data_IF_929858463554
#
_entry.id   IF_929858463554
#
_cell.length_a   1.000
_cell.length_b   1.000
_cell.length_c   1.000
_cell.angle_alpha   90.00
_cell.angle_beta   90.00
_cell.angle_gamma   90.00
#
_symmetry.space_group_name_H-M   'P 1'
#
loop_
_entity.id
_entity.type
_entity.pdbx_description
1 polymer ?
#
# COMPACT_ATOMS: atom_id res chain seq x y z
N UNK A 1 -38.86 -2.75 5.28
CA UNK A 1 -38.15 -2.31 4.09
C UNK A 1 -36.99 -3.10 3.89
N UNK A 2 -37.20 -3.69 2.67
CA UNK A 2 -35.71 -4.39 2.07
C UNK A 2 -34.98 -3.42 1.70
N UNK A 3 -33.42 -3.06 1.84
CA UNK A 3 -32.55 -2.53 1.21
C UNK A 3 -31.90 -3.03 0.04
N UNK A 4 -32.24 -2.59 -1.49
CA UNK A 4 -31.86 -3.10 -2.34
C UNK A 4 -30.61 -3.35 -2.26
N UNK A 5 -29.89 -3.93 -3.27
CA UNK A 5 -28.24 -4.59 -3.34
C UNK A 5 -27.63 -3.63 -3.92
N UNK A 6 -28.04 -2.87 -4.69
CA UNK A 6 -27.42 -1.42 -5.20
C UNK A 6 -27.70 0.31 -3.84
N UNK A 7 -28.77 -0.35 -3.06
CA UNK A 7 -28.26 0.83 -2.18
C UNK A 7 -27.36 0.25 -1.06
N UNK A 8 -27.62 -1.18 -1.05
CA UNK A 8 -26.45 -1.92 0.05
C UNK A 8 -24.83 -1.30 -0.25
N UNK A 9 -24.73 -1.62 -1.52
CA UNK A 9 -23.68 -1.18 -2.63
C UNK A 9 -23.26 0.00 -2.40
N UNK A 10 -23.88 1.60 -2.73
CA UNK A 10 -23.85 2.35 -3.00
C UNK A 10 -23.15 3.03 -1.15
N UNK A 11 -24.14 2.53 -0.13
CA UNK A 11 -23.90 2.83 1.49
C UNK A 11 -22.75 2.05 1.49
N UNK A 12 -21.98 0.82 1.14
CA UNK A 12 -20.65 0.54 1.68
C UNK A 12 -19.70 0.60 0.45
N UNK A 13 -19.83 1.98 -0.59
CA UNK A 13 -19.15 2.40 -1.73
C UNK A 13 -18.09 3.50 -0.06
N UNK A 14 -16.94 3.26 -0.10
CA UNK A 14 -16.13 4.41 0.57
C UNK A 14 -16.49 5.80 -0.09
N UNK A 15 -16.81 6.66 1.33
CA UNK A 15 -16.66 8.12 0.48
C UNK A 15 -15.59 8.75 -0.16
N UNK A 16 -15.66 9.45 -1.66
CA UNK A 16 -14.81 9.68 -2.16
C UNK A 16 -14.04 10.78 -1.47
N UNK A 17 -14.65 12.04 -0.88
CA UNK A 17 -13.76 12.36 -0.41
C UNK A 17 -12.97 12.07 1.30
N UNK A 18 -13.75 11.03 1.59
CA UNK A 18 -12.96 10.24 2.76
C UNK A 18 -11.57 9.97 2.02
N UNK A 19 -11.67 8.98 1.31
CA UNK A 19 -10.71 8.52 0.08
C UNK A 19 -9.56 9.12 -0.20
N UNK A 20 -9.98 10.28 -0.19
CA UNK A 20 -8.99 10.59 -0.84
C UNK A 20 -7.86 12.24 -0.02
N UNK A 21 -8.74 11.98 1.43
CA UNK A 21 -7.78 12.21 2.80
C UNK A 21 -6.95 11.12 3.15
N UNK A 22 -7.51 9.93 2.95
CA UNK A 22 -6.46 8.60 3.05
C UNK A 22 -5.68 8.49 2.20
N UNK A 23 -5.60 8.63 1.26
CA UNK A 23 -4.39 8.71 -0.02
C UNK A 23 -3.82 9.91 -0.04
N UNK A 24 -4.00 11.10 0.53
CA UNK A 24 -2.94 12.23 0.66
C UNK A 24 -1.99 11.87 2.54
N UNK A 25 -3.31 11.09 3.19
CA UNK A 25 -2.46 10.68 4.34
C UNK A 25 -1.38 9.58 3.95
N UNK A 26 -1.51 8.49 3.45
CA UNK A 26 -0.83 7.42 3.23
C UNK A 26 0.47 8.04 2.10
N UNK A 27 -0.17 8.86 1.42
CA UNK A 27 1.51 10.15 0.64
C UNK A 27 1.98 10.50 1.68
N UNK A 28 1.34 11.51 2.02
CA UNK A 28 2.27 11.92 3.64
C UNK A 28 3.30 10.99 3.93
N UNK A 29 2.68 10.00 4.63
CA UNK A 29 3.54 9.21 5.55
C UNK A 29 4.45 8.53 4.68
N UNK A 30 4.52 8.37 3.58
CA UNK A 30 5.56 7.35 2.56
C UNK A 30 6.60 8.32 2.27
N UNK A 31 6.35 9.46 2.11
CA UNK A 31 7.20 10.90 2.23
C UNK A 31 8.20 10.80 3.00
N UNK A 32 7.55 11.08 4.12
CA UNK A 32 8.13 11.33 5.10
C UNK A 32 8.88 10.37 5.42
N UNK A 33 8.45 8.96 5.31
CA UNK A 33 9.44 7.95 5.67
C UNK A 33 10.68 7.84 4.86
N UNK A 34 10.63 8.19 3.66
CA UNK A 34 11.11 8.27 2.29
C UNK A 34 12.51 9.14 2.54
N UNK A 35 12.23 10.21 3.28
CA UNK A 35 12.91 11.67 3.27
C UNK A 35 13.72 11.20 4.75
N UNK A 36 13.31 10.20 5.81
CA UNK A 36 13.92 10.22 6.49
C UNK A 36 14.57 8.88 5.97
N UNK A 37 14.92 8.39 5.37
CA UNK A 37 15.91 7.05 5.07
C UNK A 37 15.71 6.44 5.39
N UNK A 38 14.54 5.87 6.62
CA UNK A 38 14.39 4.89 7.22
C UNK A 38 13.41 3.56 6.29
N UNK A 39 14.07 3.06 6.00
CA UNK A 39 14.17 1.58 5.60
C UNK A 39 12.97 1.75 3.97
N UNK A 40 13.10 0.84 3.05
CA UNK A 40 12.44 0.57 1.36
C UNK A 40 11.07 0.09 2.20
N UNK A 41 10.57 -0.45 3.27
CA UNK A 41 9.17 -0.83 3.77
C UNK A 41 8.60 0.60 4.47
N UNK A 42 6.95 0.80 4.67
CA UNK A 42 6.55 1.85 5.44
C UNK A 42 5.30 1.17 6.19
N UNK A 43 5.22 0.74 7.30
CA UNK A 43 4.13 0.16 7.92
C UNK A 43 2.65 1.47 8.43
N UNK A 44 1.95 0.81 8.00
CA UNK A 44 0.40 1.74 8.19
C UNK A 44 -0.42 0.66 9.11
N UNK A 45 -0.79 1.03 10.21
CA UNK A 45 -1.74 0.43 11.33
C UNK A 45 -2.81 0.79 10.32
N UNK A 46 -3.75 -0.75 10.41
CA UNK A 46 -4.95 -0.68 9.85
C UNK A 46 -6.03 -0.17 10.46
N UNK A 47 -6.17 0.49 11.65
CA UNK A 47 -6.69 1.42 12.49
C UNK A 47 -7.34 2.42 11.98
N UNK A 48 -6.26 3.23 11.33
CA UNK A 48 -6.30 4.05 10.69
C UNK A 48 -7.10 4.12 9.52
N UNK A 49 -7.60 3.28 8.64
CA UNK A 49 -8.63 2.87 7.76
C UNK A 49 -10.21 2.40 8.35
N UNK A 50 -11.03 3.19 7.95
CA UNK A 50 -12.48 2.85 8.77
C UNK A 50 -13.42 1.93 8.61
N UNK A 51 -12.80 1.29 7.13
CA UNK A 51 -13.47 -0.01 6.64
C UNK A 51 -12.44 -0.79 5.50
N UNK A 52 -12.70 -1.96 5.96
CA UNK A 52 -12.10 -2.97 5.07
C UNK A 52 -11.68 -2.68 3.51
N UNK A 53 -13.01 -2.34 3.04
CA UNK A 53 -13.35 -1.86 1.34
C UNK A 53 -12.60 -0.93 1.07
N UNK A 54 -12.60 0.58 2.11
CA UNK A 54 -11.61 1.74 2.21
C UNK A 54 -10.33 1.16 1.85
N UNK A 55 -9.61 0.44 3.05
CA UNK A 55 -8.35 -0.47 2.72
C UNK A 55 -7.93 -0.95 1.63
N UNK A 56 -9.09 -1.81 1.13
CA UNK A 56 -8.68 -2.69 0.03
C UNK A 56 -8.99 -1.99 -1.34
N UNK A 57 -9.01 -0.59 -1.72
CA UNK A 57 -9.53 0.56 -2.55
C UNK A 57 -7.65 0.94 -2.74
N UNK A 58 -7.38 1.28 -1.28
CA UNK A 58 -6.29 2.03 -1.32
C UNK A 58 -5.28 1.19 -1.94
N UNK A 59 -4.84 -0.33 -1.14
CA UNK A 59 -4.28 -1.22 -1.71
C UNK A 59 -4.23 -1.79 -3.54
N UNK A 60 -5.75 -1.76 -3.87
CA UNK A 60 -5.05 -1.98 -4.82
C UNK A 60 -4.84 -1.10 -5.92
N UNK A 61 -5.02 0.13 -5.40
CA UNK A 61 -4.75 1.42 -6.01
C UNK A 61 -2.58 1.86 -5.98
N UNK A 62 -2.54 1.37 -5.15
CA UNK A 62 -1.00 1.74 -4.81
C UNK A 62 -0.14 0.49 -5.78
N UNK A 63 -0.83 -0.83 -5.05
CA UNK A 63 -0.37 -1.76 -6.12
C UNK A 63 -0.44 -1.41 -7.92
N UNK A 64 -1.33 -0.63 -8.41
CA UNK A 64 -1.51 -0.20 -9.50
C UNK A 64 -0.51 0.81 -9.98
N UNK A 65 -0.20 1.46 -8.70
CA UNK A 65 1.04 2.65 -8.67
C UNK A 65 2.23 1.93 -8.81
N UNK A 66 2.80 0.67 -8.64
CA UNK A 66 3.83 0.12 -8.21
C UNK A 66 4.31 -0.27 -7.23
N UNK A 67 3.48 -0.16 -6.35
CA UNK A 67 3.96 -0.28 -4.94
C UNK A 67 3.65 -2.09 -4.37
N UNK A 68 4.44 -2.34 -3.90
CA UNK A 68 4.04 -3.73 -3.14
C UNK A 68 3.30 -3.50 -1.45
N UNK A 69 2.28 -3.80 -1.29
CA UNK A 69 0.80 -3.39 -1.06
C UNK A 69 0.70 -5.08 0.05
N UNK A 70 1.51 -5.42 1.59
CA UNK A 70 1.07 -6.52 1.85
C UNK A 70 0.64 -6.07 3.44
N UNK A 71 -0.67 -7.19 3.51
CA UNK A 71 -1.53 -7.27 4.99
C UNK A 71 -0.53 -8.10 5.44
N UNK A 72 -0.28 -7.56 6.81
CA UNK A 72 0.06 -8.40 8.23
C UNK A 72 -0.63 -8.48 9.32
N UNK A 73 -1.23 -9.28 10.14
CA UNK A 73 -1.82 -9.28 11.39
C UNK A 73 -1.15 -10.04 12.37
N UNK A 74 -0.54 -9.12 13.04
CA UNK A 74 0.46 -9.15 14.22
C UNK A 74 -0.46 -9.72 15.61
N UNK A 75 -0.63 -10.73 15.99
CA UNK A 75 -1.52 -11.11 17.47
C UNK A 75 -0.71 -9.76 19.05
N UNK A 76 -0.16 -9.26 18.62
CA UNK A 76 0.14 -8.46 19.50
C UNK A 76 -0.02 -7.12 19.74
N UNK A 77 0.25 -6.84 18.22
CA UNK A 77 0.51 -5.06 17.61
C UNK A 77 -1.01 -4.56 16.97
N UNK A 78 -1.77 -5.54 16.32
CA UNK A 78 -2.62 -5.42 15.18
C UNK A 78 -2.43 -5.71 14.35
N UNK A 79 -3.43 -5.61 13.25
CA UNK A 79 -3.27 -5.68 11.80
C UNK A 79 -3.13 -4.50 11.34
N UNK A 80 -1.85 -4.53 10.22
CA UNK A 80 -1.00 -3.48 9.86
C UNK A 80 -0.90 -3.87 7.99
N UNK A 81 -0.28 -2.76 7.47
CA UNK A 81 -0.35 -2.76 5.75
C UNK A 81 1.39 -2.69 5.99
N UNK A 82 1.75 -3.21 5.00
CA UNK A 82 3.58 -3.34 4.15
C UNK A 82 3.54 -2.24 3.26
N UNK A 83 3.88 -1.17 2.50
CA UNK A 83 4.28 -0.72 1.85
C UNK A 83 5.55 -0.65 1.62
N UNK A 84 6.07 -1.39 0.60
CA UNK A 84 7.18 -1.31 0.40
C UNK A 84 7.32 -1.08 -1.37
N UNK A 85 8.10 -0.22 -1.87
CA UNK A 85 8.52 0.19 -2.67
C UNK A 85 8.95 -0.92 -3.77
N UNK A 86 8.35 -1.84 -4.75
CA UNK A 86 8.31 -2.60 -5.85
C UNK A 86 9.77 -2.33 -5.86
N UNK A 87 10.63 -3.08 -5.60
CA UNK A 87 12.41 -3.11 -6.10
C UNK A 87 11.78 -4.41 -7.62
N UNK A 88 11.45 -3.30 -8.71
CA UNK A 88 11.95 -3.88 -9.84
C UNK A 88 13.05 -4.55 -9.84
N UNK A 89 12.43 -5.99 -9.61
CA UNK A 89 13.89 -7.03 -9.97
C UNK A 89 15.00 -6.80 -10.03
N UNK A 90 16.00 -6.30 -8.89
CA UNK A 90 17.42 -5.70 -9.62
C UNK A 90 17.96 -7.35 -9.06
N UNK A 91 17.74 -8.19 -9.92
CA UNK A 91 18.22 -9.41 -10.73
C UNK A 91 19.03 -8.56 -12.39
N UNK A 92 19.01 -7.70 -12.03
CA UNK A 92 20.69 -7.33 -12.61
C UNK A 92 21.41 -8.03 -11.66
N UNK A 93 21.58 -9.17 -12.59
CA UNK A 93 22.74 -10.30 -12.34
C UNK A 93 24.07 -9.90 -13.04
N UNK A 94 24.69 -9.83 -12.06
CA UNK A 94 26.08 -9.66 -11.77
C UNK A 94 26.72 -10.31 -12.71
N UNK A 95 26.88 -10.19 -14.06
CA UNK A 95 27.59 -11.08 -14.89
C UNK A 95 28.61 -10.09 -15.21
N UNK A 96 29.51 -9.10 -14.39
CA UNK A 96 30.82 -8.70 -14.72
C UNK A 96 31.89 -10.05 -15.33
N UNK A 97 31.81 -9.92 -16.66
CA UNK A 97 32.51 -10.72 -17.56
C UNK A 97 33.61 -9.66 -18.42
N UNK A 98 33.95 -9.15 -17.66
CA UNK A 98 35.49 -8.15 -18.13
C UNK A 98 36.47 -9.40 -18.39
N UNK A 99 36.36 -9.68 -19.93
CA UNK A 99 37.27 -10.78 -20.68
C UNK A 99 37.91 -9.90 -21.72
N UNK A 100 38.66 -8.93 -21.42
CA UNK A 100 39.79 -9.04 -22.47
C UNK A 100 40.80 -9.95 -22.25
N UNK A 101 41.01 -10.62 -23.15
CA UNK A 101 41.46 -11.92 -23.03
C UNK A 101 42.16 -12.61 -24.71
N UNK A 102 42.74 -11.77 -25.41
CA UNK A 102 42.94 -11.92 -26.49
C UNK A 102 42.66 -12.10 -28.32
#
# INVERSE_FOLDING_TARGET
MAITPSEARKRAAPDPEMMRRLEDRVDQILVDRLRTGYGDSVYIDTSVFPDAASRDAIINRYALSGWSVSHQSDQREGDYLVFSARQSDQRDGRSCNYWDGR
#
